data_IF_226906755813
#
_entry.id   IF_226906755813
#
_cell.length_a   1.000
_cell.length_b   1.000
_cell.length_c   1.000
_cell.angle_alpha   90.00
_cell.angle_beta   90.00
_cell.angle_gamma   90.00
#
_symmetry.space_group_name_H-M   'P 1'
#
loop_
_entity.id
_entity.type
_entity.pdbx_description
1 polymer ?
#
# COMPACT_ATOMS: atom_id res chain seq x y z
N UNK A 1 21.47 -5.78 -0.62
CA UNK A 1 22.50 -4.04 -0.84
C UNK A 1 22.06 -3.80 -1.90
N UNK A 2 22.09 -2.39 -1.31
CA UNK A 2 21.89 -1.27 -2.40
C UNK A 2 23.07 -0.78 -3.26
N UNK A 3 22.45 -0.87 -4.44
CA UNK A 3 24.09 -0.94 -5.04
C UNK A 3 23.81 0.30 -6.37
N UNK A 4 23.64 1.42 -5.59
CA UNK A 4 23.19 2.74 -6.45
C UNK A 4 22.96 2.68 -8.08
N UNK A 5 22.07 1.54 -8.35
CA UNK A 5 21.82 1.23 -9.70
C UNK A 5 21.08 2.57 -10.38
N UNK A 6 20.79 3.54 -9.63
CA UNK A 6 20.12 4.49 -10.29
C UNK A 6 18.82 5.33 -9.51
N UNK A 7 17.49 5.87 -10.22
CA UNK A 7 16.29 5.77 -9.56
C UNK A 7 15.03 5.12 -9.83
N UNK A 8 14.42 4.77 -8.60
CA UNK A 8 13.21 3.83 -8.59
C UNK A 8 12.46 4.57 -8.34
N UNK A 9 11.15 3.77 -8.15
CA UNK A 9 10.00 4.54 -7.48
C UNK A 9 9.61 3.47 -6.33
N UNK A 10 9.18 3.59 -5.08
CA UNK A 10 9.52 2.84 -3.78
C UNK A 10 8.04 3.25 -2.87
N UNK A 11 6.99 2.29 -2.22
CA UNK A 11 6.22 2.72 -1.96
C UNK A 11 6.65 3.73 -0.24
N UNK A 12 6.20 4.42 0.27
CA UNK A 12 6.51 5.12 0.73
C UNK A 12 6.91 4.83 2.42
N UNK A 13 6.18 3.52 2.82
CA UNK A 13 6.48 2.75 4.14
C UNK A 13 7.89 1.70 4.27
N UNK A 14 8.17 1.82 2.65
CA UNK A 14 9.73 0.70 2.83
C UNK A 14 10.65 1.70 2.48
N UNK A 15 9.97 2.69 1.97
CA UNK A 15 11.25 3.86 1.70
C UNK A 15 11.31 5.08 2.96
N UNK A 16 10.86 5.17 3.86
CA UNK A 16 10.93 5.77 5.28
C UNK A 16 11.94 6.22 5.68
N UNK A 17 12.46 5.04 6.31
CA UNK A 17 13.76 4.76 7.00
C UNK A 17 14.95 4.96 6.51
N UNK A 18 15.30 4.56 5.12
CA UNK A 18 15.93 4.94 4.14
C UNK A 18 16.55 6.32 3.93
N UNK A 19 15.30 7.31 4.23
CA UNK A 19 15.19 8.48 3.76
C UNK A 19 15.66 9.36 5.06
N UNK A 20 15.18 9.07 6.37
CA UNK A 20 15.17 8.84 7.41
C UNK A 20 17.22 9.33 8.04
N UNK A 21 17.63 8.11 7.18
CA UNK A 21 19.15 7.92 7.19
C UNK A 21 19.61 8.87 6.90
N UNK A 22 19.14 8.78 5.48
CA UNK A 22 19.59 9.53 4.04
C UNK A 22 20.67 8.87 3.30
N UNK A 23 20.25 7.61 3.25
CA UNK A 23 20.58 5.83 2.05
C UNK A 23 20.07 6.90 0.72
N UNK A 24 18.98 7.11 0.51
CA UNK A 24 18.51 8.01 -0.16
C UNK A 24 17.43 8.95 -0.32
N UNK A 25 17.59 9.79 -1.44
CA UNK A 25 16.63 10.84 -1.68
C UNK A 25 15.09 10.82 -2.49
N UNK A 26 14.08 11.86 -2.05
CA UNK A 26 13.16 12.63 -3.16
C UNK A 26 13.81 12.83 -3.85
N UNK A 27 13.41 12.59 -5.38
CA UNK A 27 13.57 12.62 -6.67
C UNK A 27 12.28 13.56 -7.11
N UNK A 28 12.16 14.22 -8.04
CA UNK A 28 10.88 14.75 -8.69
C UNK A 28 9.81 14.66 -7.35
N UNK A 29 10.21 15.78 -6.86
CA UNK A 29 9.08 16.31 -5.24
C UNK A 29 7.84 16.85 -5.94
N UNK A 30 7.64 17.37 -7.05
CA UNK A 30 6.29 18.27 -7.71
C UNK A 30 5.55 16.86 -8.56
N UNK A 31 6.11 15.78 -9.02
CA UNK A 31 5.34 14.85 -9.35
C UNK A 31 4.68 13.69 -9.11
N UNK A 32 3.68 13.88 -9.85
CA UNK A 32 2.60 12.63 -9.20
C UNK A 32 3.13 10.98 -9.93
N UNK A 33 3.49 10.43 -8.57
CA UNK A 33 3.43 8.88 -9.44
C UNK A 33 2.03 8.33 -9.54
N UNK A 34 1.76 7.99 -10.83
CA UNK A 34 0.43 7.33 -11.49
C UNK A 34 0.64 6.06 -11.83
N UNK A 35 0.43 5.11 -11.31
CA UNK A 35 0.21 3.71 -11.44
C UNK A 35 -1.38 2.89 -11.10
N UNK A 36 -1.57 2.22 -11.72
CA UNK A 36 -2.77 1.04 -12.00
C UNK A 36 -2.82 0.32 -10.91
N UNK A 37 -1.92 0.23 -10.51
CA UNK A 37 -1.62 -1.27 -9.02
C UNK A 37 -1.17 0.15 -8.16
N UNK A 38 -1.74 1.07 -7.44
CA UNK A 38 -1.13 1.81 -6.39
C UNK A 38 -1.89 2.24 -5.17
N UNK A 39 -1.31 2.80 -3.90
CA UNK A 39 -2.60 3.14 -2.81
C UNK A 39 -3.43 2.30 -2.28
N UNK A 40 -3.96 0.66 -2.19
CA UNK A 40 -4.10 -0.14 -1.71
C UNK A 40 -3.81 -1.44 -1.00
N UNK A 41 -3.99 -1.73 -0.02
CA UNK A 41 -4.16 -3.39 0.30
C UNK A 41 -5.13 -3.93 0.48
N UNK A 42 -5.15 -5.28 0.02
CA UNK A 42 -6.26 -6.02 0.51
C UNK A 42 -6.25 -7.33 0.96
N UNK A 43 -7.03 -7.44 2.33
CA UNK A 43 -6.82 -9.05 3.00
C UNK A 43 -7.76 -9.87 2.43
N UNK A 44 -7.39 -11.06 1.49
CA UNK A 44 -7.74 -12.16 0.56
C UNK A 44 -7.92 -13.79 1.38
N UNK A 45 -9.28 -14.05 1.42
CA UNK A 45 -9.40 -15.45 2.38
C UNK A 45 -10.64 -15.96 1.14
N UNK A 46 -10.56 -17.27 1.57
CA UNK A 46 -11.45 -18.10 1.03
C UNK A 46 -13.06 -17.60 1.51
N UNK A 47 -13.90 -17.66 0.08
CA UNK A 47 -15.24 -17.47 0.82
C UNK A 47 -15.72 -18.19 1.70
N UNK A 48 -15.39 -19.39 2.21
CA UNK A 48 -15.96 -20.76 2.94
C UNK A 48 -17.01 -19.70 3.82
N UNK A 49 -17.61 -20.83 4.27
CA UNK A 49 -19.13 -20.40 5.86
C UNK A 49 -18.65 -19.95 6.77
N UNK A 50 -17.90 -20.54 7.25
CA UNK A 50 -17.01 -20.80 8.36
C UNK A 50 -15.62 -20.18 8.43
N UNK A 51 -15.59 -19.08 8.96
CA UNK A 51 -14.68 -18.49 9.74
C UNK A 51 -13.87 -18.78 10.88
N UNK A 52 -12.71 -19.71 10.95
CA UNK A 52 -11.58 -19.64 12.02
C UNK A 52 -11.40 -18.56 12.68
N UNK A 53 -11.50 -18.72 14.25
CA UNK A 53 -11.64 -17.63 15.06
C UNK A 53 -9.77 -17.18 15.05
N UNK A 54 -9.02 -17.82 14.80
CA UNK A 54 -7.81 -17.88 14.64
C UNK A 54 -7.31 -16.45 13.47
N UNK A 55 -8.35 -17.15 12.24
CA UNK A 55 -8.20 -15.85 11.09
C UNK A 55 -8.85 -14.74 11.57
N UNK A 56 -10.09 -14.71 11.91
CA UNK A 56 -10.76 -13.41 12.31
C UNK A 56 -9.60 -12.77 13.99
N UNK A 57 -8.91 -12.93 14.70
CA UNK A 57 -7.95 -12.29 15.34
C UNK A 57 -7.02 -12.09 14.71
N UNK A 58 -6.44 -12.32 13.77
CA UNK A 58 -5.59 -11.62 12.85
C UNK A 58 -6.12 -10.38 12.17
N UNK A 59 -7.14 -10.67 11.43
CA UNK A 59 -7.70 -9.65 10.73
C UNK A 59 -8.04 -8.36 11.75
N UNK A 60 -8.66 -8.71 12.84
CA UNK A 60 -8.94 -7.58 13.81
C UNK A 60 -7.51 -6.83 14.39
N UNK A 61 -6.68 -7.55 14.46
CA UNK A 61 -5.14 -7.50 14.94
C UNK A 61 -4.36 -6.55 14.00
N UNK A 62 -4.54 -6.89 12.60
CA UNK A 62 -4.26 -6.23 11.38
C UNK A 62 -4.76 -5.01 11.29
N UNK A 63 -6.16 -4.79 11.18
CA UNK A 63 -6.84 -3.72 11.00
C UNK A 63 -6.77 -2.60 12.35
N UNK A 64 -6.31 -3.31 13.16
CA UNK A 64 -5.71 -1.88 14.64
C UNK A 64 -4.57 -1.77 14.12
N UNK A 65 -3.79 -2.52 14.06
CA UNK A 65 -1.90 -1.89 13.62
C UNK A 65 -2.27 -1.25 12.45
N UNK A 66 -2.65 -1.33 11.23
CA UNK A 66 -2.74 -0.73 9.77
C UNK A 66 -3.28 0.59 9.90
N UNK A 67 -4.39 0.74 10.83
CA UNK A 67 -5.39 2.01 10.39
C UNK A 67 -4.12 3.06 11.25
N UNK A 68 -3.58 3.53 10.45
CA UNK A 68 -2.71 4.41 10.41
C UNK A 68 -2.55 5.12 9.11
N UNK A 69 -3.96 5.94 8.53
CA UNK A 69 -3.89 7.03 7.21
C UNK A 69 -3.31 6.21 6.03
N UNK A 70 -5.09 5.73 5.55
CA UNK A 70 -5.46 5.86 3.92
C UNK A 70 -6.04 6.42 3.86
N UNK A 71 -6.79 7.51 3.64
CA UNK A 71 -7.95 8.02 3.00
C UNK A 71 -7.75 9.01 2.22
N UNK A 72 -7.35 9.50 1.27
CA UNK A 72 -7.28 10.36 -0.20
C UNK A 72 -7.07 9.19 -1.32
N UNK A 73 -6.93 8.56 -2.15
CA UNK A 73 -6.79 7.62 -3.56
C UNK A 73 -7.27 7.21 -3.91
N UNK A 74 -8.18 6.65 -3.29
CA UNK A 74 -9.41 5.10 -3.74
C UNK A 74 -10.64 5.76 -4.76
N UNK A 75 -10.82 7.00 -3.77
CA UNK A 75 -12.36 7.49 -4.38
C UNK A 75 -12.53 8.12 -5.67
N UNK A 76 -11.43 8.05 -7.12
CA UNK A 76 -11.93 7.85 -8.09
C UNK A 76 -11.31 6.92 -9.58
N UNK A 77 -11.32 5.95 -9.39
CA UNK A 77 -10.55 4.96 -10.02
C UNK A 77 -11.77 4.27 -10.49
N UNK A 78 -13.32 3.94 -9.99
CA UNK A 78 -13.91 3.05 -10.13
C UNK A 78 -15.51 3.45 -10.62
N UNK A 79 -15.22 4.03 -11.75
CA UNK A 79 -16.53 4.59 -12.07
C UNK A 79 -16.32 4.34 -13.74
N UNK A 80 -15.65 3.07 -14.09
CA UNK A 80 -15.79 2.75 -15.34
C UNK A 80 -15.61 1.24 -15.69
N UNK A 81 -15.68 0.38 -14.51
CA UNK A 81 -15.90 -1.24 -14.41
C UNK A 81 -16.66 -1.97 -14.54
N UNK A 82 -17.87 -1.33 -14.61
CA UNK A 82 -18.91 -2.12 -14.63
C UNK A 82 -20.40 -1.81 -15.41
N UNK A 83 -19.91 -1.92 -16.56
CA UNK A 83 -21.07 -2.17 -17.46
C UNK A 83 -21.16 -2.99 -18.84
N UNK A 84 -21.34 -4.45 -18.09
CA UNK A 84 -21.92 -5.67 -18.54
C UNK A 84 -23.14 -6.50 -18.23
#
# INVERSE_FOLDING_TARGET
MKQHLGIGSLPLFTARDALARGDIVQVLAEWEFISSYSGQLWLLWSGNKHMPARMRAMIDYLSEKIDGRQAAYGARANTSATQR
#
